data_IF_624955977642
#
_entry.id   IF_624955977642
#
_cell.length_a   1.000
_cell.length_b   1.000
_cell.length_c   1.000
_cell.angle_alpha   90.00
_cell.angle_beta   90.00
_cell.angle_gamma   90.00
#
_symmetry.space_group_name_H-M   'P 1'
#
loop_
_entity.id
_entity.type
_entity.pdbx_description
1 polymer ?
#
# COMPACT_ATOMS: atom_id res chain seq x y z
N UNK A 1 29.68 -72.64 -40.92
CA UNK A 1 30.24 -72.51 -39.58
C UNK A 1 29.18 -72.39 -38.79
N UNK A 2 28.54 -72.87 -38.72
CA UNK A 2 27.82 -73.15 -36.88
C UNK A 2 27.91 -72.10 -36.02
N UNK A 3 26.37 -72.08 -36.07
CA UNK A 3 25.46 -72.02 -34.46
C UNK A 3 26.13 -71.78 -33.39
N UNK A 4 25.24 -71.00 -32.99
CA UNK A 4 24.17 -71.43 -31.60
C UNK A 4 23.32 -70.13 -30.56
N UNK A 5 22.44 -70.70 -30.21
CA UNK A 5 21.69 -70.06 -29.02
C UNK A 5 21.89 -69.35 -28.87
N UNK A 6 20.58 -68.44 -28.20
CA UNK A 6 19.51 -68.45 -27.18
C UNK A 6 19.54 -67.87 -25.52
N UNK A 7 18.94 -67.41 -25.04
CA UNK A 7 18.86 -66.42 -24.27
C UNK A 7 17.86 -65.91 -24.05
N UNK A 8 16.07 -66.39 -23.94
CA UNK A 8 15.25 -65.40 -23.09
C UNK A 8 15.58 -65.13 -21.70
N UNK A 9 14.59 -63.67 -21.71
CA UNK A 9 14.68 -62.96 -20.34
C UNK A 9 13.71 -62.04 -20.31
N UNK A 10 12.41 -62.17 -20.03
CA UNK A 10 11.09 -61.24 -19.69
C UNK A 10 11.31 -60.17 -18.95
N UNK A 11 10.74 -59.02 -19.08
CA UNK A 11 10.19 -58.50 -17.79
C UNK A 11 9.04 -57.78 -18.15
N UNK A 12 7.87 -58.68 -16.74
CA UNK A 12 6.68 -57.57 -16.37
C UNK A 12 6.23 -56.82 -16.67
N UNK A 13 4.61 -57.23 -17.15
CA UNK A 13 3.54 -55.96 -17.35
C UNK A 13 3.30 -55.15 -15.50
N UNK A 14 2.48 -54.19 -15.71
CA UNK A 14 1.81 -53.13 -15.09
C UNK A 14 2.37 -52.84 -14.48
N UNK A 15 2.48 -51.29 -14.67
CA UNK A 15 1.68 -49.95 -13.47
C UNK A 15 1.08 -49.45 -13.97
N UNK A 16 0.17 -49.31 -13.14
CA UNK A 16 -1.13 -48.53 -13.72
C UNK A 16 -1.24 -47.10 -13.02
N UNK A 17 -1.03 -45.89 -14.18
CA UNK A 17 -1.42 -45.00 -14.49
C UNK A 17 -2.34 -44.41 -12.88
N UNK A 18 -1.64 -43.86 -12.08
CA UNK A 18 -2.83 -43.36 -10.57
C UNK A 18 -3.13 -41.95 -11.27
N UNK A 19 -3.85 -41.10 -12.19
CA UNK A 19 -4.54 -40.01 -12.40
C UNK A 19 -4.98 -39.63 -11.19
N UNK A 20 -4.86 -38.50 -10.44
CA UNK A 20 -5.55 -37.97 -9.17
C UNK A 20 -6.64 -37.45 -9.58
N UNK A 21 -8.32 -37.98 -9.02
CA UNK A 21 -9.31 -37.03 -9.03
C UNK A 21 -9.41 -35.61 -8.57
N UNK A 22 -9.76 -35.19 -9.72
CA UNK A 22 -9.86 -33.68 -9.15
C UNK A 22 -11.46 -34.09 -8.12
N UNK A 23 -11.22 -33.33 -7.17
CA UNK A 23 -12.82 -33.33 -6.28
C UNK A 23 -12.87 -32.13 -6.40
N UNK A 24 -14.49 -32.19 -6.71
CA UNK A 24 -15.58 -31.36 -6.72
C UNK A 24 -15.29 -30.51 -5.56
N UNK A 25 -14.90 -29.25 -5.80
CA UNK A 25 -14.80 -28.28 -5.00
C UNK A 25 -16.31 -27.35 -5.07
N UNK A 26 -16.97 -28.04 -4.54
CA UNK A 26 -18.47 -27.33 -4.20
C UNK A 26 -18.07 -26.12 -2.89
N UNK A 27 -18.87 -24.99 -4.07
CA UNK A 27 -18.55 -23.67 -2.83
C UNK A 27 -18.94 -23.89 -1.35
N UNK A 28 -18.65 -24.09 -0.55
CA UNK A 28 -18.57 -23.86 1.05
C UNK A 28 -18.91 -22.27 1.29
N UNK A 29 -20.26 -22.22 1.56
CA UNK A 29 -20.37 -20.73 2.08
C UNK A 29 -19.29 -20.84 3.61
N UNK A 30 -18.66 -19.40 3.66
CA UNK A 30 -17.63 -19.47 4.40
C UNK A 30 -18.21 -19.21 5.69
N UNK A 31 -17.98 -20.03 6.88
CA UNK A 31 -18.79 -20.18 7.91
C UNK A 31 -18.23 -18.35 8.31
N UNK A 32 -19.73 -18.09 9.12
CA UNK A 32 -19.93 -16.63 9.35
C UNK A 32 -19.18 -16.96 10.67
N UNK A 33 -18.17 -15.83 10.85
CA UNK A 33 -16.89 -15.56 11.88
C UNK A 33 -18.14 -15.82 13.16
N UNK A 34 -17.88 -16.07 14.53
CA UNK A 34 -18.50 -16.35 15.47
C UNK A 34 -18.22 -14.73 15.85
N UNK A 35 -19.90 -14.28 16.53
CA UNK A 35 -19.41 -13.23 17.57
C UNK A 35 -18.86 -13.11 18.49
N UNK A 36 -17.84 -12.24 18.13
CA UNK A 36 -17.15 -11.86 19.84
C UNK A 36 -18.16 -11.91 21.44
N UNK A 37 -17.89 -12.51 21.82
CA UNK A 37 -19.13 -12.12 22.79
C UNK A 37 -17.88 -11.76 23.93
N UNK A 38 -18.44 -10.32 24.58
CA UNK A 38 -18.15 -9.16 25.37
C UNK A 38 -17.64 -10.08 26.54
N UNK A 39 -16.05 -9.65 26.90
CA UNK A 39 -15.62 -10.03 27.97
C UNK A 39 -16.39 -9.54 29.26
N UNK A 40 -16.36 -10.23 30.39
CA UNK A 40 -16.99 -9.95 31.66
C UNK A 40 -16.50 -8.79 32.56
N UNK A 41 -16.03 -7.99 33.03
CA UNK A 41 -15.73 -6.97 33.66
C UNK A 41 -15.22 -7.39 35.00
N UNK A 42 -14.27 -7.63 35.49
CA UNK A 42 -13.94 -7.99 37.02
C UNK A 42 -13.85 -7.00 37.59
N UNK A 43 -15.13 -7.67 38.88
CA UNK A 43 -15.05 -6.57 40.19
C UNK A 43 -14.20 -5.55 40.87
N UNK A 44 -14.57 -4.21 40.70
CA UNK A 44 -13.98 -2.74 41.59
C UNK A 44 -13.47 -3.55 43.05
N UNK A 45 -12.56 -3.68 43.00
CA UNK A 45 -11.80 -3.71 44.82
C UNK A 45 -11.85 -2.19 45.18
N UNK A 46 -12.18 -1.68 45.78
CA UNK A 46 -12.03 -0.27 46.89
C UNK A 46 -11.39 -0.36 47.44
N UNK A 47 -10.17 0.91 47.38
CA UNK A 47 -9.45 0.81 48.92
C UNK A 47 -9.67 2.67 49.51
N UNK A 48 -9.38 2.51 50.69
CA UNK A 48 -10.08 4.04 51.53
C UNK A 48 -9.26 4.70 51.50
N UNK A 49 -8.53 5.86 51.56
CA UNK A 49 -8.43 6.72 51.92
C UNK A 49 -7.17 6.98 53.42
N UNK A 50 -6.35 7.56 53.24
CA UNK A 50 -5.49 8.23 54.58
C UNK A 50 -4.81 9.38 54.34
N UNK A 51 -5.24 10.64 54.36
CA UNK A 51 -3.72 11.79 54.39
C UNK A 51 -2.80 11.40 55.64
N UNK A 52 -1.48 11.70 54.65
CA UNK A 52 -0.25 12.08 55.81
C UNK A 52 0.58 13.29 55.02
N UNK A 53 0.71 14.37 55.90
CA UNK A 53 1.37 15.61 55.49
C UNK A 53 3.19 15.11 55.39
N UNK A 54 3.66 16.11 54.65
CA UNK A 54 5.43 16.07 54.27
C UNK A 54 6.34 16.16 55.70
N UNK A 55 7.36 15.85 55.63
CA UNK A 55 8.71 16.80 56.79
C UNK A 55 9.11 17.36 55.22
N UNK A 56 9.45 18.77 56.28
CA UNK A 56 10.88 19.27 55.43
C UNK A 56 12.09 18.74 55.77
N UNK A 57 13.11 19.61 54.67
CA UNK A 57 14.39 19.70 55.24
C UNK A 57 15.33 19.39 53.79
N UNK A 58 15.72 20.58 53.64
CA UNK A 58 17.26 20.68 53.06
C UNK A 58 17.92 20.67 52.23
N UNK A 59 19.14 20.94 51.41
CA UNK A 59 19.37 22.34 51.07
C UNK A 59 19.53 22.89 49.56
N UNK A 60 19.68 23.91 49.33
CA UNK A 60 20.06 24.37 47.65
C UNK A 60 21.48 24.42 47.55
N UNK A 61 21.98 24.18 46.25
CA UNK A 61 23.41 24.55 46.13
C UNK A 61 23.33 25.39 44.94
N UNK A 62 24.34 26.49 45.60
CA UNK A 62 24.15 27.53 44.52
C UNK A 62 25.23 27.42 43.20
N UNK A 63 24.48 28.55 42.37
CA UNK A 63 25.25 28.73 41.14
C UNK A 63 26.42 29.91 40.98
N UNK A 64 27.41 29.52 40.31
CA UNK A 64 28.68 30.10 39.83
C UNK A 64 29.09 30.51 39.44
N UNK A 65 28.94 31.85 38.46
CA UNK A 65 29.69 32.48 37.71
C UNK A 65 31.08 32.77 37.83
N UNK A 66 31.51 32.57 36.30
CA UNK A 66 32.76 33.08 36.07
C UNK A 66 32.76 32.75 34.56
N UNK A 67 33.64 33.82 33.56
CA UNK A 67 34.25 34.73 33.13
C UNK A 67 35.66 33.99 32.04
N UNK A 68 35.08 34.62 30.99
CA UNK A 68 36.26 34.44 29.84
C UNK A 68 37.56 34.82 30.33
N UNK A 69 38.79 34.68 29.65
CA UNK A 69 39.16 35.45 29.02
C UNK A 69 39.41 35.09 27.92
N UNK A 70 39.85 36.26 26.51
CA UNK A 70 40.33 35.61 25.23
C UNK A 70 41.95 35.49 25.05
N UNK A 71 42.16 35.56 24.16
CA UNK A 71 44.25 35.79 23.68
C UNK A 71 44.73 34.41 22.13
N UNK A 72 44.84 34.83 21.39
CA UNK A 72 45.30 34.24 19.86
C UNK A 72 46.49 33.34 19.62
N UNK A 73 46.58 32.94 18.85
CA UNK A 73 47.99 31.92 18.32
C UNK A 73 47.77 32.15 16.54
N UNK A 74 48.03 32.93 15.90
CA UNK A 74 48.46 32.53 14.58
C UNK A 74 49.36 31.40 14.63
N UNK A 75 49.47 30.73 13.49
CA UNK A 75 50.70 30.28 12.86
C UNK A 75 49.99 30.01 11.69
N UNK A 76 51.14 30.38 10.58
CA UNK A 76 51.52 29.71 8.80
C UNK A 76 51.91 28.05 9.03
N UNK A 77 51.95 27.62 7.89
CA UNK A 77 52.57 26.75 7.01
C UNK A 77 52.48 25.47 6.37
N UNK A 78 52.66 25.87 5.68
CA UNK A 78 52.71 25.15 3.98
C UNK A 78 52.35 23.77 3.30
N UNK A 79 52.04 24.25 2.09
CA UNK A 79 51.69 22.81 1.35
C UNK A 79 52.49 21.80 0.92
N UNK A 80 51.47 20.74 0.45
CA UNK A 80 51.57 19.75 -0.04
C UNK A 80 51.15 19.14 -1.16
N UNK A 81 51.41 18.59 -2.23
CA UNK A 81 50.88 18.50 -3.14
C UNK A 81 50.15 17.59 -3.35
N UNK A 82 48.77 17.65 -4.34
CA UNK A 82 47.82 16.51 -4.74
C UNK A 82 48.11 16.62 -6.42
N UNK A 83 48.87 15.32 -6.61
CA UNK A 83 48.55 14.34 -7.30
C UNK A 83 47.09 14.36 -8.15
N UNK A 84 47.38 14.90 -9.49
CA UNK A 84 45.97 14.58 -10.38
C UNK A 84 46.05 12.99 -10.54
N UNK A 85 45.25 12.56 -10.29
CA UNK A 85 44.53 11.02 -10.28
C UNK A 85 43.25 11.41 -11.72
N UNK A 86 43.66 10.60 -13.03
CA UNK A 86 42.65 10.08 -13.65
C UNK A 86 41.44 10.09 -13.46
N UNK A 87 40.90 11.02 -13.81
CA UNK A 87 38.90 11.30 -13.78
C UNK A 87 38.71 9.99 -14.93
N UNK A 88 38.27 8.70 -14.58
CA UNK A 88 37.60 7.95 -15.50
C UNK A 88 36.45 8.44 -15.54
N UNK A 89 35.48 9.19 -16.63
CA UNK A 89 34.62 9.09 -16.90
C UNK A 89 33.68 8.05 -17.10
N UNK A 90 32.86 8.24 -16.02
CA UNK A 90 31.60 6.99 -15.81
C UNK A 90 30.60 7.49 -16.58
N UNK A 91 30.02 6.50 -17.67
CA UNK A 91 28.96 7.12 -18.08
C UNK A 91 27.69 7.49 -17.87
N UNK A 92 27.26 8.76 -17.75
CA UNK A 92 25.89 9.14 -16.84
C UNK A 92 24.45 8.58 -18.25
N UNK A 93 24.08 7.05 -17.46
CA UNK A 93 23.09 6.77 -17.50
C UNK A 93 22.29 7.70 -17.69
N UNK A 94 21.52 8.24 -18.80
CA UNK A 94 20.29 9.38 -18.38
C UNK A 94 18.87 8.60 -18.41
N UNK A 95 18.39 8.38 -17.43
CA UNK A 95 17.16 7.22 -17.22
C UNK A 95 16.05 8.26 -18.15
N UNK A 96 15.43 7.65 -18.93
CA UNK A 96 14.03 8.03 -19.29
C UNK A 96 13.35 8.76 -18.02
N UNK A 97 12.88 10.42 -18.21
CA UNK A 97 12.50 11.00 -17.63
C UNK A 97 11.77 10.77 -16.41
N UNK A 98 12.42 11.21 -15.19
CA UNK A 98 11.30 11.31 -13.90
C UNK A 98 10.57 12.34 -14.17
N UNK A 99 9.68 11.85 -14.29
CA UNK A 99 8.41 12.78 -13.95
C UNK A 99 7.97 13.11 -12.88
N UNK A 100 7.32 14.28 -12.95
CA UNK A 100 6.28 15.13 -11.96
C UNK A 100 5.41 14.13 -11.53
N UNK A 101 5.05 13.16 -10.28
CA UNK A 101 4.31 12.60 -9.88
C UNK A 101 3.45 13.53 -8.78
N UNK A 102 2.32 13.97 -9.20
CA UNK A 102 1.61 13.99 -8.11
C UNK A 102 0.93 13.36 -6.79
N UNK A 103 1.75 12.90 -5.92
CA UNK A 103 1.32 12.13 -4.69
C UNK A 103 -0.36 12.32 -4.12
N UNK A 104 -0.80 10.64 -4.20
CA UNK A 104 -2.33 10.79 -4.41
C UNK A 104 -2.93 11.28 -2.33
N UNK A 105 -2.72 12.71 -2.10
CA UNK A 105 -2.94 12.88 -0.69
C UNK A 105 -4.08 12.99 -0.70
N UNK A 106 -5.05 12.16 0.31
CA UNK A 106 -6.11 12.33 1.00
C UNK A 106 -6.27 13.30 1.97
N UNK A 107 -6.82 14.44 1.39
CA UNK A 107 -7.23 15.73 2.36
C UNK A 107 -8.37 15.34 3.22
N UNK A 108 -8.34 15.64 4.38
CA UNK A 108 -9.23 15.71 5.24
C UNK A 108 -10.56 16.35 5.00
N UNK A 109 -11.70 15.52 4.78
CA UNK A 109 -13.22 16.62 5.19
C UNK A 109 -13.42 16.96 6.14
N UNK A 110 -13.50 18.01 6.55
CA UNK A 110 -13.43 18.04 8.03
C UNK A 110 -14.69 18.63 8.04
N UNK A 111 -15.74 17.29 8.67
CA UNK A 111 -17.44 17.66 9.07
C UNK A 111 -17.40 18.66 10.27
N UNK A 112 -16.62 19.33 10.72
CA UNK A 112 -17.02 20.10 11.51
C UNK A 112 -16.44 21.40 12.18
N UNK A 113 -16.44 22.32 10.35
CA UNK A 113 -16.43 23.48 10.43
C UNK A 113 -17.74 24.45 9.87
N UNK A 114 -18.27 24.47 10.69
CA UNK A 114 -19.56 25.32 10.50
C UNK A 114 -19.75 25.58 11.77
N UNK A 115 -18.72 27.09 12.44
CA UNK A 115 -19.04 27.71 13.85
C UNK A 115 -19.37 29.06 13.79
N UNK A 116 -20.39 29.58 13.79
CA UNK A 116 -20.69 31.16 14.52
C UNK A 116 -19.82 32.16 13.67
N UNK A 117 -20.48 32.87 13.24
CA UNK A 117 -21.00 34.56 12.99
C UNK A 117 -22.16 34.84 13.45
N UNK A 118 -21.74 35.75 14.56
CA UNK A 118 -22.69 36.50 15.51
C UNK A 118 -23.00 37.64 14.22
N UNK A 119 -24.46 38.00 14.94
CA UNK A 119 -24.74 39.37 15.04
C UNK A 119 -25.02 39.83 13.40
N UNK A 120 -26.17 39.54 12.71
CA UNK A 120 -26.92 40.34 11.55
C UNK A 120 -28.91 39.71 11.55
N UNK A 121 -29.20 40.71 11.85
CA UNK A 121 -30.95 40.48 11.49
C UNK A 121 -31.12 40.67 10.24
N UNK A 122 -31.26 39.10 9.28
CA UNK A 122 -31.61 39.25 7.90
C UNK A 122 -33.23 39.86 7.45
N UNK A 123 -33.04 40.92 6.52
CA UNK A 123 -34.22 41.06 6.44
C UNK A 123 -34.67 40.13 5.25
N UNK A 124 -36.51 39.66 5.09
CA UNK A 124 -37.29 38.92 4.45
C UNK A 124 -36.67 38.68 2.94
N UNK A 125 -35.83 37.92 2.13
CA UNK A 125 -35.99 37.85 0.97
C UNK A 125 -36.72 36.64 0.70
N UNK A 126 -37.84 37.20 -0.23
CA UNK A 126 -38.75 35.96 -0.72
C UNK A 126 -38.44 34.77 -1.39
N UNK A 127 -39.43 33.76 -1.01
CA UNK A 127 -39.09 32.30 -1.27
C UNK A 127 -39.02 31.99 -2.97
N UNK A 128 -37.81 31.45 -3.33
CA UNK A 128 -37.70 31.08 -5.25
C UNK A 128 -38.96 29.95 -4.76
N UNK A 129 -39.50 29.71 -5.77
CA UNK A 129 -40.79 28.87 -6.17
C UNK A 129 -40.03 27.81 -6.64
N UNK A 130 -40.51 26.27 -5.68
CA UNK A 130 -39.65 25.55 -5.89
C UNK A 130 -40.19 24.73 -7.31
N UNK A 131 -39.42 24.87 -8.17
CA UNK A 131 -39.19 24.04 -9.67
C UNK A 131 -39.41 22.35 -9.15
N UNK A 132 -40.42 22.23 -9.73
CA UNK A 132 -40.85 20.68 -9.34
C UNK A 132 -39.98 20.01 -10.53
N UNK A 133 -39.04 19.37 -10.02
CA UNK A 133 -38.44 18.13 -11.24
C UNK A 133 -39.24 17.47 -11.42
N UNK A 134 -39.44 17.25 -12.79
CA UNK A 134 -40.54 16.11 -13.53
C UNK A 134 -40.08 15.12 -13.08
N UNK A 135 -40.28 14.25 -13.01
CA UNK A 135 -39.17 12.84 -12.71
C UNK A 135 -39.15 11.92 -14.34
N UNK A 136 -38.11 11.74 -14.31
CA UNK A 136 -37.24 11.18 -15.58
C UNK A 136 -38.14 9.54 -15.65
N UNK A 137 -38.36 9.34 -16.73
CA UNK A 137 -39.35 8.02 -16.83
C UNK A 137 -38.21 6.81 -16.39
N UNK A 138 -38.42 6.18 -15.21
CA UNK A 138 -37.50 5.08 -15.34
C UNK A 138 -37.21 4.14 -16.52
N UNK A 139 -36.67 3.96 -17.55
CA UNK A 139 -36.76 2.58 -18.35
C UNK A 139 -37.03 1.26 -18.07
N UNK A 140 -37.49 -0.02 -18.64
CA UNK A 140 -37.60 -1.12 -18.44
C UNK A 140 -36.44 -2.00 -18.18
N UNK A 141 -36.19 -1.70 -16.18
CA UNK A 141 -35.30 -2.70 -15.88
C UNK A 141 -35.07 -4.29 -16.67
N UNK A 142 -33.83 -4.18 -17.55
CA UNK A 142 -33.39 -5.44 -17.88
C UNK A 142 -32.77 -6.41 -16.74
N UNK A 143 -34.14 -7.35 -16.45
CA UNK A 143 -33.11 -7.85 -15.05
C UNK A 143 -31.95 -8.77 -15.41
N UNK A 144 -30.80 -8.72 -15.33
CA UNK A 144 -29.58 -9.88 -15.34
C UNK A 144 -30.21 -10.79 -14.68
N UNK A 145 -29.69 -12.25 -15.33
CA UNK A 145 -30.12 -13.69 -14.91
C UNK A 145 -28.90 -13.60 -13.55
N UNK A 146 -28.81 -15.02 -13.03
CA UNK A 146 -28.01 -14.88 -12.25
C UNK A 146 -26.65 -15.77 -12.86
N UNK A 147 -26.88 -16.15 -13.89
CA UNK A 147 -26.44 -17.14 -14.82
C UNK A 147 -25.20 -16.12 -15.29
N UNK A 148 -25.85 -15.04 -15.90
CA UNK A 148 -24.89 -13.43 -16.32
C UNK A 148 -24.39 -12.73 -15.02
N UNK A 149 -24.39 -13.22 -14.32
CA UNK A 149 -23.67 -12.09 -13.06
C UNK A 149 -22.31 -13.43 -12.69
N UNK A 150 -22.89 -14.88 -12.94
CA UNK A 150 -21.81 -15.85 -12.87
C UNK A 150 -20.57 -16.04 -13.75
N UNK A 151 -20.69 -15.98 -14.80
CA UNK A 151 -20.28 -15.38 -16.12
C UNK A 151 -19.07 -14.07 -16.09
N UNK A 152 -20.03 -13.42 -15.90
CA UNK A 152 -19.22 -11.38 -15.72
C UNK A 152 -18.31 -11.79 -14.75
N UNK A 153 -18.78 -12.50 -13.62
CA UNK A 153 -17.51 -12.32 -12.64
C UNK A 153 -16.44 -13.47 -12.75
N UNK A 154 -16.81 -14.40 -13.40
CA UNK A 154 -15.23 -15.47 -14.10
C UNK A 154 -14.69 -14.45 -14.94
N UNK A 155 -14.97 -13.83 -16.05
CA UNK A 155 -14.68 -12.98 -17.03
C UNK A 155 -13.47 -12.24 -16.59
N UNK A 156 -13.87 -11.56 -15.54
CA UNK A 156 -13.38 -10.31 -14.61
C UNK A 156 -12.09 -11.33 -13.88
N UNK A 157 -12.64 -12.54 -13.33
CA UNK A 157 -11.03 -13.78 -12.21
C UNK A 157 -10.39 -13.75 -13.82
N UNK A 158 -10.59 -14.80 -14.29
CA UNK A 158 -9.81 -14.77 -16.14
C UNK A 158 -8.89 -13.16 -16.32
N UNK A 159 -9.18 -12.04 -17.04
CA UNK A 159 -8.76 -11.01 -16.99
C UNK A 159 -7.86 -10.75 -15.57
N UNK A 160 -8.52 -10.99 -14.50
CA UNK A 160 -7.10 -10.36 -13.72
C UNK A 160 -6.01 -11.30 -13.55
N UNK A 161 -6.51 -12.21 -13.64
CA UNK A 161 -4.93 -13.31 -13.79
C UNK A 161 -4.24 -13.58 -14.87
N UNK A 162 -4.55 -12.81 -16.14
CA UNK A 162 -4.21 -12.87 -17.35
C UNK A 162 -3.08 -11.56 -17.01
N UNK A 163 -4.04 -10.37 -16.00
CA UNK A 163 -3.03 -9.34 -16.07
C UNK A 163 -1.89 -9.16 -14.99
N UNK A 164 -2.04 -10.29 -13.65
CA UNK A 164 -1.43 -10.69 -12.79
C UNK A 164 -0.16 -11.61 -13.99
N UNK A 165 -0.14 -12.35 -14.42
CA UNK A 165 0.55 -13.35 -15.02
C UNK A 165 1.68 -12.09 -15.85
N UNK A 166 1.15 -11.28 -16.36
CA UNK A 166 1.94 -10.07 -17.02
C UNK A 166 2.87 -9.12 -16.42
N UNK A 167 2.34 -8.64 -15.57
CA UNK A 167 2.53 -7.83 -13.98
C UNK A 167 3.87 -8.88 -13.34
N UNK A 168 4.14 -10.35 -13.07
CA UNK A 168 4.90 -11.70 -12.68
C UNK A 168 6.65 -11.51 -13.69
N UNK A 169 6.42 -11.22 -14.76
CA UNK A 169 7.02 -11.19 -15.89
C UNK A 169 7.65 -9.66 -15.77
N UNK A 170 6.39 -8.61 -15.88
CA UNK A 170 7.33 -7.43 -15.77
C UNK A 170 8.05 -7.32 -14.75
N UNK A 171 8.05 -7.73 -13.74
CA UNK A 171 9.06 -7.66 -12.39
C UNK A 171 10.24 -8.19 -12.57
N UNK A 172 9.98 -9.16 -12.87
CA UNK A 172 11.24 -10.49 -13.22
C UNK A 172 12.20 -9.31 -14.08
N UNK A 173 11.95 -9.01 -15.18
CA UNK A 173 12.65 -8.17 -16.41
C UNK A 173 13.03 -7.15 -15.83
N UNK A 174 12.37 -6.08 -14.75
CA UNK A 174 12.74 -5.02 -14.12
C UNK A 174 13.29 -5.44 -12.93
N UNK A 175 13.36 -6.61 -12.44
CA UNK A 175 14.43 -6.98 -11.24
C UNK A 175 15.84 -7.05 -11.80
N UNK A 176 15.90 -7.89 -13.09
CA UNK A 176 17.04 -8.05 -13.79
C UNK A 176 18.14 -6.66 -13.84
N UNK A 177 17.30 -5.80 -14.48
CA UNK A 177 17.66 -4.39 -14.83
C UNK A 177 17.87 -3.74 -13.27
N UNK A 178 17.46 -3.62 -12.38
CA UNK A 178 17.81 -2.68 -11.59
C UNK A 178 18.58 -3.63 -10.21
N UNK A 179 19.27 -4.82 -10.45
CA UNK A 179 20.02 -5.57 -10.04
C UNK A 179 21.54 -5.53 -10.66
N UNK A 180 21.87 -5.73 -11.97
CA UNK A 180 22.42 -5.11 -12.73
C UNK A 180 23.31 -3.29 -12.77
N UNK A 181 21.74 -2.75 -12.16
CA UNK A 181 22.18 -1.32 -11.78
C UNK A 181 23.06 -1.52 -10.45
N UNK A 182 22.55 -2.31 -9.57
CA UNK A 182 23.10 -1.84 -7.89
C UNK A 182 24.52 -2.72 -8.01
N UNK A 183 24.84 -3.78 -8.67
CA UNK A 183 26.12 -4.47 -9.12
C UNK A 183 26.97 -3.47 -9.45
N UNK A 184 26.70 -2.76 -10.44
CA UNK A 184 27.67 -1.68 -11.12
C UNK A 184 28.30 0.08 -9.95
N UNK A 185 27.01 -0.45 -8.79
CA UNK A 185 27.95 0.89 -7.41
C UNK A 185 28.85 0.19 -7.51
N UNK A 186 29.06 -1.15 -6.64
CA UNK A 186 29.50 -1.60 -5.44
C UNK A 186 30.99 -2.97 -6.52
N UNK A 187 31.48 -2.44 -7.68
CA UNK A 187 32.50 -3.77 -8.17
C UNK A 187 33.07 -4.81 -6.96
N UNK A 188 33.07 -5.97 -7.28
CA UNK A 188 33.56 -6.42 -6.75
C UNK A 188 32.39 -7.57 -5.48
N UNK A 189 31.16 -7.01 -5.56
CA UNK A 189 30.07 -7.51 -4.64
C UNK A 189 29.46 -8.85 -5.42
N UNK A 190 29.18 -9.22 -5.20
CA UNK A 190 28.31 -11.15 -5.47
C UNK A 190 26.79 -10.41 -5.03
N UNK A 191 25.89 -10.32 -6.01
CA UNK A 191 24.51 -10.03 -5.96
C UNK A 191 23.98 -11.14 -6.23
N UNK A 192 23.42 -12.58 -5.58
CA UNK A 192 22.78 -13.15 -6.07
C UNK A 192 20.89 -12.43 -6.24
N UNK A 193 20.56 -13.32 -7.48
CA UNK A 193 19.09 -12.52 -7.59
C UNK A 193 18.06 -13.41 -6.81
N UNK A 194 16.55 -13.13 -7.10
CA UNK A 194 15.58 -14.40 -6.25
C UNK A 194 16.14 -15.62 -7.25
N UNK A 195 15.50 -16.80 -6.37
CA UNK A 195 15.36 -17.91 -7.00
C UNK A 195 13.84 -17.76 -7.81
N UNK A 196 13.76 -17.42 -8.77
CA UNK A 196 12.52 -16.98 -10.04
C UNK A 196 12.45 -15.29 -10.34
N UNK A 197 10.99 -15.78 -10.46
CA UNK A 197 10.15 -14.11 -10.65
C UNK A 197 10.17 -13.41 -8.85
N UNK A 198 10.73 -12.61 -9.06
CA UNK A 198 10.15 -11.85 -7.47
C UNK A 198 9.13 -11.85 -7.32
N UNK A 199 8.77 -12.41 -5.91
CA UNK A 199 7.56 -12.08 -5.61
C UNK A 199 7.04 -10.55 -4.95
N UNK A 200 6.03 -9.93 -3.99
CA UNK A 200 5.95 -8.46 -3.67
C UNK A 200 6.97 -8.89 -2.95
N UNK A 201 7.88 -9.14 -2.04
CA UNK A 201 8.37 -8.57 -1.13
C UNK A 201 9.93 -8.43 -1.62
N UNK A 202 10.33 -9.28 -2.57
CA UNK A 202 11.75 -9.25 -3.15
C UNK A 202 11.51 -7.86 -3.98
N UNK A 203 10.40 -7.90 -4.87
CA UNK A 203 10.09 -6.29 -5.41
C UNK A 203 10.08 -5.51 -4.25
N UNK A 204 9.78 -5.11 -3.24
CA UNK A 204 9.80 -3.59 -2.62
C UNK A 204 11.02 -4.03 -2.08
N UNK A 205 11.53 -4.98 -1.73
CA UNK A 205 13.00 -4.54 -1.26
C UNK A 205 14.40 -4.21 -2.04
N UNK A 206 14.56 -4.48 -3.09
CA UNK A 206 15.18 -4.47 -4.32
C UNK A 206 14.98 -2.65 -4.78
N UNK A 207 13.37 -2.58 -4.96
CA UNK A 207 13.21 -1.02 -4.98
C UNK A 207 13.96 -0.52 -4.09
N UNK A 208 13.42 -0.49 -3.20
CA UNK A 208 14.14 0.35 -1.82
C UNK A 208 15.80 0.61 -1.96
N UNK A 209 16.08 -0.58 -2.08
CA UNK A 209 17.74 -0.64 -2.17
C UNK A 209 18.29 -0.12 -3.66
N UNK A 210 17.67 -0.25 -4.64
CA UNK A 210 17.48 0.88 -5.90
C UNK A 210 17.42 1.90 -6.00
N UNK A 211 16.67 2.80 -4.68
CA UNK A 211 16.55 3.86 -4.72
C UNK A 211 17.55 4.69 -3.55
N UNK A 212 17.55 3.71 -2.65
CA UNK A 212 19.04 4.16 -1.61
C UNK A 212 20.21 3.81 -2.82
N UNK A 213 20.27 3.47 -3.26
CA UNK A 213 21.78 3.44 -4.93
C UNK A 213 21.47 4.60 -5.58
N UNK A 214 19.97 5.21 -5.94
CA UNK A 214 19.92 6.26 -6.65
C UNK A 214 20.45 7.52 -6.17
N UNK A 215 20.03 7.57 -4.83
CA UNK A 215 20.26 9.04 -3.62
C UNK A 215 22.05 8.72 -3.79
N UNK A 216 22.58 7.65 -3.61
CA UNK A 216 23.91 7.71 -3.14
C UNK A 216 25.01 7.88 -4.30
N UNK A 217 24.17 8.04 -5.39
CA UNK A 217 24.53 8.75 -6.82
C UNK A 217 24.51 9.40 -6.74
N UNK A 218 23.15 10.36 -6.38
CA UNK A 218 23.28 11.75 -6.93
C UNK A 218 24.29 12.54 -5.44
N UNK A 219 24.52 12.16 -4.58
CA UNK A 219 24.60 12.77 -3.24
C UNK A 219 26.51 12.22 -3.37
N UNK A 220 27.18 11.76 -3.97
CA UNK A 220 28.20 10.56 -4.41
C UNK A 220 28.69 10.41 -2.71
N UNK A 221 27.34 9.66 -1.97
CA UNK A 221 27.78 9.18 -0.98
C UNK A 221 27.80 7.71 -0.59
N UNK A 222 29.32 7.01 -0.71
CA UNK A 222 29.41 5.69 -1.21
C UNK A 222 29.26 4.79 0.38
N UNK A 223 28.98 5.46 1.39
CA UNK A 223 28.34 4.41 2.20
C UNK A 223 27.46 4.34 2.18
N UNK A 224 26.22 5.39 1.44
CA UNK A 224 25.00 4.96 1.12
C UNK A 224 24.87 3.86 0.35
N UNK A 225 25.80 3.88 -0.79
CA UNK A 225 25.66 2.85 -2.12
C UNK A 225 25.74 1.58 -1.41
N UNK A 226 26.74 1.35 -0.47
CA UNK A 226 26.94 0.05 0.03
C UNK A 226 26.22 0.11 1.34
N UNK A 227 25.52 0.56 1.99
CA UNK A 227 24.29 0.31 2.68
C UNK A 227 23.26 -0.34 1.54
N UNK A 228 22.86 0.51 0.53
CA UNK A 228 21.55 -0.03 -0.51
C UNK A 228 22.31 -1.35 -1.33
N UNK A 229 23.37 -2.00 -1.30
CA UNK A 229 23.78 -3.21 -2.06
C UNK A 229 23.68 -4.04 -0.51
N UNK A 230 24.32 -3.66 0.55
CA UNK A 230 23.54 -4.76 2.10
C UNK A 230 21.97 -4.84 2.25
N UNK A 231 21.57 -3.73 1.79
CA UNK A 231 19.84 -4.01 2.22
C UNK A 231 19.31 -5.22 1.25
N UNK A 232 19.92 -5.06 -0.01
CA UNK A 232 19.77 -6.55 -1.32
C UNK A 232 20.51 -8.19 -0.61
N UNK A 233 21.29 -7.68 0.11
CA UNK A 233 21.62 -8.81 0.70
C UNK A 233 21.50 -9.65 2.05
N UNK A 234 20.61 -8.65 2.94
CA UNK A 234 20.01 -9.31 3.93
C UNK A 234 19.09 -9.19 3.68
N UNK A 235 17.67 -9.56 2.54
CA UNK A 235 16.97 -9.47 2.06
C UNK A 235 16.21 -11.22 3.00
N UNK A 236 16.98 -12.17 2.84
CA UNK A 236 16.56 -13.34 3.46
C UNK A 236 16.29 -13.15 4.88
N UNK A 237 17.34 -12.39 5.67
CA UNK A 237 17.14 -11.69 7.11
C UNK A 237 16.16 -11.04 7.12
N UNK A 238 15.47 -9.79 6.72
CA UNK A 238 14.03 -8.72 6.60
C UNK A 238 12.90 -10.11 6.47
N UNK A 239 13.34 -11.06 5.70
CA UNK A 239 11.97 -12.06 5.29
C UNK A 239 11.79 -12.79 6.47
N UNK A 240 12.98 -13.15 7.41
CA UNK A 240 13.13 -13.74 8.39
C UNK A 240 12.20 -13.28 9.33
N UNK A 241 12.34 -11.87 9.80
CA UNK A 241 11.82 -10.54 10.71
C UNK A 241 10.24 -10.22 10.02
N UNK A 242 9.82 -10.52 8.92
CA UNK A 242 8.91 -9.67 8.30
C UNK A 242 7.49 -10.89 9.45
N UNK A 243 6.39 -9.94 9.32
CA UNK A 243 5.39 -11.10 10.30
C UNK A 243 4.67 -11.99 8.67
N UNK A 244 4.58 -12.72 9.17
CA UNK A 244 3.96 -14.11 8.49
C UNK A 244 2.40 -13.53 8.10
N UNK A 245 2.00 -13.38 7.27
CA UNK A 245 0.07 -12.83 6.77
C UNK A 245 -0.19 -13.91 5.91
N UNK A 246 -1.61 -14.54 5.50
CA UNK A 246 -2.45 -15.03 4.26
C UNK A 246 -1.68 -14.40 3.34
N UNK A 247 -0.89 -13.30 3.04
CA UNK A 247 -0.82 -13.07 1.37
C UNK A 247 0.89 -13.20 1.46
N UNK A 248 1.50 -13.32 2.03
CA UNK A 248 2.78 -13.62 2.50
C UNK A 248 3.83 -12.55 3.33
N UNK A 249 4.70 -12.44 3.36
CA UNK A 249 5.73 -11.82 4.40
C UNK A 249 5.56 -10.54 4.16
N UNK A 250 5.41 -10.00 5.21
CA UNK A 250 4.80 -8.09 5.41
C UNK A 250 5.97 -7.33 6.23
N UNK A 251 6.84 -7.06 5.94
CA UNK A 251 7.60 -6.35 6.92
C UNK A 251 7.05 -4.64 7.05
N UNK A 252 7.04 -4.74 8.85
CA UNK A 252 6.17 -3.47 9.02
C UNK A 252 7.07 -2.42 10.00
N UNK A 253 7.13 -1.54 9.90
CA UNK A 253 8.18 -0.40 10.18
C UNK A 253 7.97 0.71 10.87
N UNK A 254 8.53 1.02 11.50
CA UNK A 254 8.21 2.79 12.02
C UNK A 254 8.78 3.68 11.31
N UNK A 255 8.04 4.75 10.49
CA UNK A 255 8.46 5.47 9.78
C UNK A 255 10.07 6.56 10.38
N UNK A 256 10.30 6.52 11.85
CA UNK A 256 11.66 6.56 12.54
C UNK A 256 12.78 5.69 12.75
N UNK A 257 12.00 5.06 12.09
CA UNK A 257 13.67 3.18 11.47
C UNK A 257 13.50 3.77 10.44
N UNK A 258 13.34 4.50 9.65
CA UNK A 258 13.34 4.58 8.08
C UNK A 258 14.51 5.52 7.77
N UNK A 259 15.21 5.48 6.70
CA UNK A 259 15.77 7.03 6.02
C UNK A 259 14.82 7.87 5.57
N UNK A 260 14.49 8.85 6.19
CA UNK A 260 13.55 9.63 5.57
C UNK A 260 14.14 10.82 4.42
N UNK A 261 13.62 10.87 3.18
CA UNK A 261 14.08 11.47 2.36
C UNK A 261 13.08 12.61 2.05
N UNK A 262 13.26 14.11 2.28
CA UNK A 262 12.01 15.01 1.68
C UNK A 262 12.87 15.62 0.39
N UNK A 263 11.70 15.23 -0.35
CA UNK A 263 11.73 15.97 -1.66
C UNK A 263 10.39 16.55 -2.52
N UNK A 264 10.67 17.87 -2.28
CA UNK A 264 9.14 18.22 -2.80
C UNK A 264 8.38 18.63 -4.00
N UNK A 265 9.28 17.46 -5.17
CA UNK A 265 8.55 17.34 -5.78
C UNK A 265 7.62 15.85 -5.77
N UNK A 266 7.77 15.10 -4.44
CA UNK A 266 6.99 14.32 -4.54
C UNK A 266 6.02 14.39 -3.65
N UNK A 267 5.52 15.44 -2.96
CA UNK A 267 4.52 15.99 -2.62
C UNK A 267 4.30 15.11 -1.26
N UNK A 268 4.86 14.20 -0.77
CA UNK A 268 4.96 13.33 0.24
C UNK A 268 6.35 13.27 1.00
N UNK A 269 6.49 13.24 1.96
CA UNK A 269 8.18 12.46 2.65
C UNK A 269 8.09 10.75 2.22
N UNK A 270 9.20 10.90 1.70
CA UNK A 270 9.58 9.25 1.18
C UNK A 270 10.19 8.37 2.22
N UNK A 271 10.57 7.03 2.77
CA UNK A 271 10.77 6.72 3.62
C UNK A 271 11.31 5.31 3.16
N UNK A 272 12.56 5.10 3.18
CA UNK A 272 13.19 3.85 2.30
C UNK A 272 14.12 3.41 3.80
N UNK A 273 14.03 2.15 3.26
CA UNK A 273 14.37 0.65 4.31
C UNK A 273 16.29 1.13 4.57
N UNK A 274 16.48 1.21 5.68
CA UNK A 274 18.12 1.52 5.94
C UNK A 274 17.94 0.19 6.57
N UNK A 275 18.02 -0.28 7.46
CA UNK A 275 18.50 -0.89 8.89
C UNK A 275 17.30 -1.97 9.49
N UNK A 276 16.60 -2.95 9.90
CA UNK A 276 15.74 -3.65 11.00
C UNK A 276 16.04 -2.82 11.97
N UNK A 277 14.63 -2.27 12.42
CA UNK A 277 14.92 -1.64 14.00
C UNK A 277 14.87 -3.01 14.86
N UNK A 278 14.95 -2.47 16.05
CA UNK A 278 14.94 -3.75 16.77
C UNK A 278 13.35 -3.23 17.55
N UNK A 279 12.84 -3.83 17.42
CA UNK A 279 10.87 -3.69 18.17
C UNK A 279 11.23 -5.04 19.05
N UNK A 280 10.31 -4.60 20.27
CA UNK A 280 9.93 -5.30 21.22
C UNK A 280 9.09 -5.94 20.93
N UNK A 281 9.58 -7.35 21.41
CA UNK A 281 8.53 -8.26 21.06
C UNK A 281 6.96 -8.54 21.63
N UNK A 282 6.53 -7.77 22.65
CA UNK A 282 5.25 -7.59 22.59
C UNK A 282 4.32 -6.26 21.82
N UNK A 283 5.31 -5.71 20.92
CA UNK A 283 4.97 -4.48 20.39
C UNK A 283 5.22 -5.39 18.87
N UNK A 284 6.19 -6.11 18.35
CA UNK A 284 6.26 -7.18 17.40
C UNK A 284 4.34 -8.17 17.62
N UNK A 285 4.40 -8.29 18.55
CA UNK A 285 3.24 -9.72 18.49
C UNK A 285 1.77 -8.76 18.88
N UNK A 286 1.58 -7.70 18.98
CA UNK A 286 0.86 -6.70 18.81
C UNK A 286 0.26 -6.34 17.15
N UNK A 287 1.23 -6.05 16.29
CA UNK A 287 1.14 -5.87 15.31
C UNK A 287 1.22 -6.74 14.19
N UNK A 288 1.62 -8.10 14.76
CA UNK A 288 1.48 -8.73 13.89
C UNK A 288 -0.34 -9.76 13.63
N UNK A 289 -0.31 -9.36 15.36
CA UNK A 289 -2.18 -9.94 15.19
C UNK A 289 -3.53 -8.87 14.57
N UNK A 290 -2.97 -7.15 14.66
CA UNK A 290 -3.74 -6.56 13.80
C UNK A 290 -3.90 -6.74 12.58
N UNK A 291 -2.26 -7.00 11.81
CA UNK A 291 -2.29 -7.13 10.73
C UNK A 291 -2.88 -8.30 9.97
N UNK A 292 -2.72 -9.23 10.54
CA UNK A 292 -3.39 -10.72 10.35
C UNK A 292 -4.71 -10.68 10.09
N UNK A 293 -5.33 -9.67 11.08
CA UNK A 293 -7.02 -9.85 11.11
C UNK A 293 -7.30 -8.72 10.43
N UNK A 294 -6.49 -8.05 9.70
CA UNK A 294 -6.82 -6.72 8.75
C UNK A 294 -6.46 -7.30 7.44
N UNK A 295 -5.56 -8.35 7.04
CA UNK A 295 -5.58 -9.29 5.58
C UNK A 295 -6.33 -10.58 5.54
N UNK A 296 -6.75 -11.04 6.37
CA UNK A 296 -7.67 -11.88 6.60
C UNK A 296 -9.01 -11.00 6.09
N UNK A 297 -9.71 -10.14 6.64
CA UNK A 297 -10.61 -9.04 6.00
C UNK A 297 -10.89 -9.08 4.80
N UNK A 298 -9.42 -8.40 4.59
CA UNK A 298 -9.13 -7.88 3.44
C UNK A 298 -9.03 -8.41 1.88
N UNK A 299 -8.56 -10.20 2.06
CA UNK A 299 -8.39 -11.23 1.17
C UNK A 299 -10.15 -11.30 0.98
N UNK A 300 -10.63 -11.02 0.97
CA UNK A 300 -12.24 -11.19 0.68
C UNK A 300 -12.53 -10.45 -0.66
N UNK A 301 -12.04 -9.29 -0.89
CA UNK A 301 -12.39 -8.25 -2.23
C UNK A 301 -11.17 -9.10 -3.55
N UNK A 302 -10.03 -9.20 -2.93
CA UNK A 302 -9.04 -9.26 -4.06
C UNK A 302 -8.00 -9.88 -3.63
N UNK A 303 -7.65 -11.12 -3.39
CA UNK A 303 -6.44 -11.95 -2.43
C UNK A 303 -5.05 -11.30 -3.27
N UNK A 304 -5.59 -11.45 -4.48
CA UNK A 304 -4.33 -11.23 -5.58
C UNK A 304 -3.99 -10.23 -5.59
N UNK A 305 -4.17 -8.69 -5.84
CA UNK A 305 -4.17 -7.36 -5.22
C UNK A 305 -3.53 -7.39 -4.36
N UNK A 306 -3.87 -7.57 -2.84
CA UNK A 306 -3.05 -7.78 -2.03
C UNK A 306 -1.79 -8.22 -1.76
N UNK A 307 -1.77 -9.63 -2.53
CA UNK A 307 -0.18 -10.63 -2.80
C UNK A 307 0.49 -10.05 -3.26
N UNK A 308 0.34 -9.31 -4.45
CA UNK A 308 0.80 -8.86 -5.06
C UNK A 308 1.40 -7.47 -4.60
N UNK A 309 1.01 -6.57 -3.84
CA UNK A 309 0.74 -5.29 -3.53
C UNK A 309 1.25 -4.89 -2.33
N UNK A 310 1.34 -5.78 -1.48
CA UNK A 310 1.59 -5.52 0.08
C UNK A 310 2.39 -6.19 0.53
N UNK A 311 3.86 -5.57 0.68
CA UNK A 311 5.13 -6.32 1.63
C UNK A 311 5.97 -5.39 2.56
N UNK A 312 6.04 -4.28 2.21
CA UNK A 312 5.88 -3.06 3.37
C UNK A 312 5.05 -2.49 4.14
N UNK A 313 5.33 -2.29 5.12
CA UNK A 313 4.34 -0.69 6.14
C UNK A 313 4.99 -0.37 6.53
N UNK A 314 5.15 0.70 6.64
CA UNK A 314 5.72 1.97 6.96
C UNK A 314 4.58 2.66 8.08
N UNK A 315 4.76 2.66 9.10
CA UNK A 315 3.27 3.31 9.82
C UNK A 315 3.97 4.68 10.40
N UNK A 316 3.29 5.61 10.25
CA UNK A 316 3.82 7.09 10.82
C UNK A 316 3.29 7.25 12.20
N UNK A 317 2.23 7.42 12.43
CA UNK A 317 1.78 7.91 13.91
C UNK A 317 0.16 7.07 13.94
N UNK A 318 -0.11 6.76 15.32
CA UNK A 318 -1.20 6.33 15.69
C UNK A 318 -2.51 6.90 15.70
N UNK A 319 -3.50 6.38 15.19
CA UNK A 319 -4.87 7.24 15.04
C UNK A 319 -5.83 6.40 15.75
N UNK A 320 -7.05 7.13 16.10
CA UNK A 320 -7.57 6.44 16.50
C UNK A 320 -9.11 6.76 15.71
N UNK A 321 -9.91 5.48 15.83
CA UNK A 321 -11.00 4.98 15.28
C UNK A 321 -11.82 5.61 14.56
N UNK A 322 -12.12 6.54 14.54
CA UNK A 322 -13.06 7.91 14.01
C UNK A 322 -11.89 8.72 13.26
N UNK A 323 -10.91 8.79 13.09
CA UNK A 323 -9.67 9.69 12.43
C UNK A 323 -9.89 9.03 11.01
N UNK A 324 -9.53 9.91 10.03
CA UNK A 324 -8.93 9.56 8.53
C UNK A 324 -7.88 8.82 8.81
N UNK A 325 -7.77 8.15 8.00
CA UNK A 325 -6.54 7.27 8.51
C UNK A 325 -5.67 7.93 6.90
N UNK A 326 -4.44 8.63 6.88
CA UNK A 326 -3.27 9.13 6.21
C UNK A 326 -2.89 8.06 5.49
N UNK A 327 -2.83 7.88 4.30
CA UNK A 327 -1.82 6.51 3.80
C UNK A 327 -1.25 7.07 1.79
N UNK A 328 -0.53 6.61 1.87
CA UNK A 328 0.01 6.62 0.39
C UNK A 328 1.22 5.64 -0.09
N UNK A 329 1.27 5.40 -1.36
CA UNK A 329 2.07 4.51 -2.24
C UNK A 329 2.67 4.97 -3.27
N UNK A 330 4.16 5.08 -3.39
CA UNK A 330 4.60 5.60 -4.85
C UNK A 330 4.93 4.66 -5.50
N UNK A 331 4.72 4.73 -6.80
CA UNK A 331 5.12 3.96 -8.17
C UNK A 331 6.69 3.71 -8.26
N UNK A 332 7.40 3.78 -7.45
CA UNK A 332 8.60 4.06 -7.73
C UNK A 332 9.41 2.67 -6.79
N UNK A 333 8.20 2.72 -5.12
CA UNK A 333 8.23 1.74 -4.35
C UNK A 333 6.98 0.87 -4.44
N UNK A 334 7.16 0.02 -5.27
CA UNK A 334 5.66 -0.57 -5.64
C UNK A 334 6.07 -2.03 -3.96
N UNK A 335 5.03 -2.20 -4.05
CA UNK A 335 4.69 -2.86 -2.74
C UNK A 335 5.08 -2.79 -1.23
N UNK A 336 5.23 -1.10 -1.34
CA UNK A 336 5.61 -0.39 -0.08
C UNK A 336 4.10 0.85 0.28
N UNK A 337 3.38 0.23 1.63
CA UNK A 337 2.68 1.42 1.84
C UNK A 337 2.66 2.01 3.47
N UNK A 338 2.70 3.24 3.13
CA UNK A 338 3.27 4.66 4.39
C UNK A 338 1.83 4.78 5.25
N UNK A 339 1.38 4.66 5.95
CA UNK A 339 -0.12 4.73 6.84
C UNK A 339 0.14 5.59 8.07
N UNK A 340 -0.53 6.07 8.58
CA UNK A 340 -0.95 6.07 9.93
C UNK A 340 -1.97 4.89 10.69
N UNK A 341 -1.15 4.36 11.83
CA UNK A 341 -1.55 2.95 11.87
C UNK A 341 -3.14 3.07 12.63
N UNK A 342 -3.49 2.46 12.63
CA UNK A 342 -4.88 1.84 13.92
C UNK A 342 -4.81 0.97 14.36
N UNK A 343 -4.84 0.37 15.55
CA UNK A 343 -4.91 -1.01 16.32
C UNK A 343 -6.43 -1.46 15.52
N UNK A 344 -7.26 -0.69 15.24
CA UNK A 344 -8.90 -1.28 14.77
C UNK A 344 -8.45 -2.21 13.53
N UNK A 345 -8.39 -3.78 13.10
CA UNK A 345 -7.85 -4.55 12.59
C UNK A 345 -8.81 -4.01 10.69
N UNK A 346 -10.25 -3.92 11.34
CA UNK A 346 -11.19 -3.46 9.98
C UNK A 346 -10.51 -2.05 9.52
N UNK A 347 -9.91 -1.73 9.57
CA UNK A 347 -9.71 0.07 9.29
C UNK A 347 -8.45 -0.07 8.67
N UNK A 348 -7.34 -0.72 9.24
CA UNK A 348 -6.61 -0.73 8.76
C UNK A 348 -6.65 -1.89 7.33
N UNK A 349 -7.37 -3.11 7.44
CA UNK A 349 -7.88 -4.01 5.98
C UNK A 349 -8.21 -2.97 4.91
N UNK A 350 -9.02 -2.03 5.37
CA UNK A 350 -9.44 -0.69 4.37
C UNK A 350 -8.71 0.23 3.78
N UNK A 351 -7.67 0.43 4.33
CA UNK A 351 -6.15 1.11 3.99
C UNK A 351 -5.12 0.42 3.40
N UNK A 352 -5.41 -0.98 3.44
CA UNK A 352 -4.20 -1.90 2.71
C UNK A 352 -4.91 -2.20 1.61
N UNK A 353 -6.16 -2.28 1.39
CA UNK A 353 -6.79 -2.28 0.08
C UNK A 353 -7.14 -1.60 -1.27
N UNK A 354 -7.55 -0.04 -0.49
CA UNK A 354 -7.29 1.03 -1.07
C UNK A 354 -5.50 1.17 -1.42
N UNK A 355 -4.69 1.39 -0.99
CA UNK A 355 -3.38 1.30 -1.07
C UNK A 355 -2.43 0.58 -1.67
N UNK A 356 -2.97 -1.21 -1.62
CA UNK A 356 -2.58 -2.19 -2.30
C UNK A 356 -3.18 -1.92 -3.82
N UNK A 357 -3.86 -1.17 -4.04
CA UNK A 357 -4.54 -1.24 -5.39
C UNK A 357 -4.23 -0.14 -6.01
N UNK A 358 -3.20 0.86 -5.30
CA UNK A 358 -2.65 1.58 -6.06
C UNK A 358 -1.15 1.23 -6.34
N UNK A 359 -0.68 0.46 -5.41
CA UNK A 359 0.45 -0.41 -6.15
C UNK A 359 0.14 -1.04 -7.41
N UNK A 360 -0.55 -2.30 -6.80
CA UNK A 360 -1.36 -3.22 -8.30
C UNK A 360 -1.17 -2.49 -9.37
N UNK A 361 -2.27 -1.13 -10.12
CA UNK A 361 -2.43 -0.41 -10.51
C UNK A 361 -1.22 0.51 -11.36
N UNK A 362 -0.36 0.93 -10.28
CA UNK A 362 0.94 1.38 -11.33
C UNK A 362 1.88 0.36 -11.43
N UNK A 363 2.02 -0.34 -11.23
CA UNK A 363 2.82 -1.58 -11.56
C UNK A 363 2.25 -2.44 -12.88
N UNK A 364 0.66 -2.62 -13.25
CA UNK A 364 0.07 -2.85 -14.28
C UNK A 364 -0.11 -2.21 -15.47
N UNK A 365 -0.35 -1.18 -15.25
CA UNK A 365 0.19 0.29 -16.10
C UNK A 365 1.85 -0.03 -16.44
N UNK A 366 3.26 0.02 -15.74
CA UNK A 366 4.32 -0.31 -16.35
C UNK A 366 4.53 -1.64 -16.93
N UNK A 367 3.66 -2.37 -16.82
CA UNK A 367 3.36 -3.98 -17.27
C UNK A 367 2.90 -3.70 -18.79
N UNK A 368 1.74 -3.32 -18.95
CA UNK A 368 1.05 -2.68 -20.18
C UNK A 368 1.54 -1.71 -20.95
N UNK A 369 2.68 -0.99 -20.57
CA UNK A 369 3.37 0.31 -20.86
C UNK A 369 2.09 1.37 -21.55
N UNK A 370 1.45 1.14 -20.31
CA UNK A 370 0.17 2.60 -19.93
C UNK A 370 1.14 3.78 -19.48
N UNK A 371 1.10 4.85 -20.38
CA UNK A 371 1.16 5.97 -19.57
C UNK A 371 0.44 7.46 -20.21
N UNK A 372 -0.11 8.04 -19.23
CA UNK A 372 -0.93 9.12 -19.52
C UNK A 372 0.02 10.86 -19.66
N UNK A 373 -0.44 11.65 -20.45
CA UNK A 373 0.39 12.77 -20.49
C UNK A 373 -0.10 13.81 -19.36
N UNK A 374 0.44 14.23 -18.62
CA UNK A 374 0.66 15.44 -17.71
C UNK A 374 -0.47 16.60 -17.99
N UNK A 375 -0.27 17.06 -19.22
CA UNK A 375 -1.23 18.20 -19.89
C UNK A 375 -2.34 18.16 -20.51
N UNK A 376 -2.90 16.42 -19.83
CA UNK A 376 -4.34 16.18 -20.59
C UNK A 376 -4.85 16.70 -19.75
N UNK A 377 -6.36 16.19 -20.64
CA UNK A 377 -7.84 16.84 -19.80
C UNK A 377 -7.90 16.23 -18.48
N UNK A 378 -8.48 17.13 -17.79
CA UNK A 378 -8.86 17.11 -16.58
C UNK A 378 -10.15 16.99 -15.78
N UNK A 379 -10.70 15.99 -14.89
CA UNK A 379 -11.78 15.67 -14.50
C UNK A 379 -11.62 16.10 -13.08
N UNK A 380 -12.99 16.16 -12.75
CA UNK A 380 -13.56 16.77 -11.17
C UNK A 380 -13.55 15.04 -10.41
N UNK A 381 -13.20 15.33 -9.61
CA UNK A 381 -12.55 13.57 -8.20
C UNK A 381 -13.49 14.08 -7.42
N UNK A 382 -14.44 13.39 -7.64
CA UNK A 382 -15.08 13.90 -5.92
C UNK A 382 -14.72 13.13 -4.70
N UNK A 383 -13.46 11.92 -4.64
CA UNK A 383 -12.87 11.62 -3.40
C UNK A 383 -12.00 12.46 -3.11
N UNK A 384 -11.71 13.86 -3.57
CA UNK A 384 -10.08 14.79 -3.62
C UNK A 384 -11.40 15.93 -3.40
N UNK A 385 -12.24 16.33 -4.23
CA UNK A 385 -12.84 17.42 -4.34
C UNK A 385 -12.32 18.51 -4.85
N UNK A 386 -11.09 18.30 -6.22
CA UNK A 386 -10.77 18.79 -7.15
C UNK A 386 -10.56 18.12 -8.46
N UNK A 387 -10.22 19.06 -9.53
CA UNK A 387 -9.91 18.30 -10.85
C UNK A 387 -8.46 17.89 -10.92
N UNK A 388 -8.46 16.13 -11.45
CA UNK A 388 -7.23 15.66 -11.40
C UNK A 388 -7.02 15.03 -12.91
N UNK A 389 -5.79 14.87 -13.42
CA UNK A 389 -5.49 14.08 -14.48
C UNK A 389 -6.26 12.90 -14.98
N UNK A 390 -6.16 12.25 -16.04
CA UNK A 390 -6.86 11.06 -16.05
C UNK A 390 -6.33 9.63 -15.29
N UNK A 391 -4.68 9.92 -15.23
CA UNK A 391 -3.90 9.15 -14.22
C UNK A 391 -4.63 8.64 -12.66
N UNK A 392 -5.17 10.20 -12.24
CA UNK A 392 -5.34 10.69 -10.49
C UNK A 392 -6.85 10.04 -10.82
N UNK A 393 -7.80 10.17 -11.50
CA UNK A 393 -9.01 9.37 -11.67
C UNK A 393 -9.28 7.95 -11.78
N UNK A 394 -8.65 7.33 -12.42
CA UNK A 394 -8.45 5.69 -12.93
C UNK A 394 -8.04 5.59 -11.83
N UNK A 395 -6.91 5.65 -10.82
CA UNK A 395 -6.82 5.32 -9.77
C UNK A 395 -8.09 5.32 -8.57
N UNK A 396 -8.31 6.37 -8.44
CA UNK A 396 -8.96 6.75 -7.18
C UNK A 396 -10.36 6.04 -7.41
N UNK A 397 -10.90 5.67 -8.42
CA UNK A 397 -12.00 5.00 -9.40
C UNK A 397 -12.09 3.25 -8.98
N UNK A 398 -10.53 2.65 -9.48
CA UNK A 398 -10.39 1.29 -8.86
C UNK A 398 -10.10 1.57 -7.53
N UNK A 399 -9.52 1.91 -6.61
CA UNK A 399 -8.84 2.15 -5.60
C UNK A 399 -10.69 2.02 -4.60
N UNK A 400 -11.25 2.66 -4.87
CA UNK A 400 -12.60 3.07 -3.94
C UNK A 400 -13.61 2.13 -4.52
N UNK A 401 -13.91 1.67 -5.77
CA UNK A 401 -14.59 0.48 -6.16
C UNK A 401 -14.03 -0.72 -5.23
N UNK A 402 -12.99 -1.07 -5.02
CA UNK A 402 -12.14 -2.01 -4.32
C UNK A 402 -12.53 -2.05 -3.09
N UNK A 403 -12.49 -0.87 -2.40
CA UNK A 403 -12.89 -0.49 -1.29
C UNK A 403 -14.23 -0.62 -0.51
N UNK A 404 -14.80 -0.05 -1.49
CA UNK A 404 -16.67 -0.54 -1.30
C UNK A 404 -17.08 -1.81 -1.42
N UNK A 405 -16.30 -2.89 -2.67
CA UNK A 405 -15.99 -3.96 -1.97
C UNK A 405 -15.65 -5.08 -0.79
N UNK A 406 -14.89 -4.18 -0.19
CA UNK A 406 -14.21 -4.26 1.24
C UNK A 406 -15.65 -4.08 2.64
N UNK A 407 -15.94 -2.88 1.93
CA UNK A 407 -16.90 -2.94 3.11
C UNK A 407 -18.26 -3.33 2.96
N UNK A 408 -18.82 -3.42 1.68
CA UNK A 408 -20.10 -4.42 1.64
C UNK A 408 -20.21 -5.73 2.24
N UNK A 409 -18.61 -6.53 1.70
CA UNK A 409 -18.36 -7.78 3.01
C UNK A 409 -18.13 -7.72 4.30
N UNK A 410 -17.37 -6.97 4.89
CA UNK A 410 -17.51 -6.29 6.22
C UNK A 410 -18.35 -6.09 7.02
N UNK A 411 -19.98 -5.50 6.45
CA UNK A 411 -20.82 -5.21 7.34
C UNK A 411 -21.00 -5.32 8.28
N UNK A 412 -21.26 -4.74 9.73
CA UNK A 412 -21.79 -5.32 10.70
C UNK A 412 -23.19 -5.45 10.89
N UNK A 413 -23.24 -6.55 11.83
CA UNK A 413 -24.82 -6.73 11.52
C UNK A 413 -26.12 -5.67 11.84
N UNK A 414 -26.83 -5.96 11.52
CA UNK A 414 -28.02 -4.36 11.51
C UNK A 414 -27.99 -4.03 12.57
N UNK A 415 -28.10 -4.50 13.74
CA UNK A 415 -28.16 -4.67 15.24
C UNK A 415 -27.03 -4.48 16.28
N UNK A 416 -25.72 -4.46 15.24
CA UNK A 416 -24.74 -3.96 16.13
C UNK A 416 -24.49 -2.53 15.81
N UNK A 417 -25.00 -1.59 17.01
CA UNK A 417 -24.33 -0.25 17.58
C UNK A 417 -23.39 -0.02 17.91
N UNK A 418 -22.41 -0.96 17.78
CA UNK A 418 -20.78 -0.01 18.50
C UNK A 418 -20.34 0.83 17.28
N UNK A 419 -19.19 1.59 17.81
CA UNK A 419 -18.78 2.91 17.17
C UNK A 419 -18.32 2.39 16.10
N UNK A 420 -17.24 1.07 15.73
CA UNK A 420 -16.79 0.60 14.56
C UNK A 420 -18.18 0.41 13.70
N UNK A 421 -19.07 -0.28 13.96
CA UNK A 421 -20.29 -0.30 13.23
C UNK A 421 -20.24 0.75 12.36
N UNK A 422 -20.91 1.61 13.55
CA UNK A 422 -21.55 3.12 13.20
C UNK A 422 -20.33 3.68 11.82
N UNK A 423 -19.24 3.44 12.08
CA UNK A 423 -17.83 3.98 10.92
C UNK A 423 -17.96 3.54 9.94
N UNK A 424 -17.91 2.04 9.92
CA UNK A 424 -17.96 0.85 8.68
C UNK A 424 -19.30 1.45 7.79
N UNK A 425 -20.55 1.52 8.25
CA UNK A 425 -21.51 2.25 7.90
C UNK A 425 -21.90 3.05 6.70
N UNK A 426 -21.29 4.64 7.80
CA UNK A 426 -20.72 5.64 6.97
C UNK A 426 -19.84 5.89 5.96
N UNK A 427 -19.06 5.14 6.04
CA UNK A 427 -17.78 4.85 5.07
C UNK A 427 -18.50 4.22 3.74
N UNK A 428 -19.65 2.81 3.94
CA UNK A 428 -20.26 2.60 3.03
C UNK A 428 -20.53 3.68 1.90
N UNK A 429 -21.25 4.32 2.62
CA UNK A 429 -22.68 5.00 2.25
C UNK A 429 -21.85 6.32 1.38
N UNK A 430 -20.66 7.20 2.11
CA UNK A 430 -20.24 8.07 1.30
C UNK A 430 -19.16 7.49 0.59
N UNK A 431 -18.97 6.48 0.31
CA UNK A 431 -18.01 5.58 -1.32
C UNK A 431 -18.85 5.17 -2.23
N UNK A 432 -19.68 4.91 -1.42
CA UNK A 432 -20.93 4.69 -2.63
C UNK A 432 -21.64 6.28 -3.43
N UNK A 433 -21.67 7.25 -2.94
CA UNK A 433 -22.12 8.33 -3.58
C UNK A 433 -20.87 8.74 -3.85
N UNK A 434 -19.83 9.01 -3.55
CA UNK A 434 -18.52 9.48 -4.48
C UNK A 434 -18.41 8.69 -5.53
N UNK A 435 -18.12 7.47 -5.75
CA UNK A 435 -18.75 6.75 -6.95
C UNK A 435 -19.57 7.09 -7.98
N UNK A 436 -20.74 7.24 -7.51
CA UNK A 436 -21.64 7.20 -8.84
C UNK A 436 -21.55 8.99 -8.97
N UNK A 437 -21.36 9.50 -8.17
CA UNK A 437 -20.84 11.01 -8.56
C UNK A 437 -19.37 11.04 -9.70
N UNK A 438 -19.15 10.31 -9.38
CA UNK A 438 -17.32 10.07 -10.09
C UNK A 438 -17.47 9.16 -11.36
N UNK A 439 -18.58 8.18 -11.74
CA UNK A 439 -18.44 7.68 -12.72
C UNK A 439 -18.59 7.47 -13.84
N UNK A 440 -19.24 8.70 -14.04
CA UNK A 440 -19.19 9.55 -15.72
C UNK A 440 -17.63 9.66 -16.16
N UNK A 441 -17.20 10.44 -15.10
CA UNK A 441 -15.85 10.86 -15.46
C UNK A 441 -14.75 9.52 -15.12
N UNK A 442 -14.95 8.59 -14.38
CA UNK A 442 -14.40 7.18 -14.58
C UNK A 442 -14.37 6.38 -15.99
N UNK A 443 -15.50 6.52 -16.24
CA UNK A 443 -15.96 5.77 -17.94
C UNK A 443 -15.31 6.62 -18.84
N UNK A 444 -15.00 7.81 -19.26
CA UNK A 444 -14.19 8.77 -19.70
C UNK A 444 -12.66 8.35 -19.79
N UNK A 445 -12.53 8.26 -18.29
CA UNK A 445 -10.88 8.03 -18.58
C UNK A 445 -10.53 6.52 -18.37
N UNK A 446 -11.38 5.50 -18.50
CA UNK A 446 -10.71 4.55 -19.07
C UNK A 446 -10.56 4.45 -20.56
N UNK A 447 -11.45 5.11 -20.88
CA UNK A 447 -11.62 4.92 -22.59
C UNK A 447 -10.32 5.70 -23.18
N UNK A 448 -9.10 6.45 -22.12
CA UNK A 448 -8.01 7.08 -22.24
C UNK A 448 -7.07 5.66 -22.01
N UNK A 449 -7.07 4.56 -21.48
CA UNK A 449 -6.39 3.29 -21.13
C UNK A 449 -6.32 2.64 -22.71
N UNK A 450 -4.79 2.94 -23.19
CA UNK A 450 -4.61 2.07 -24.07
C UNK A 450 -4.84 0.70 -24.26
N UNK A 451 -4.72 -0.44 -23.17
CA UNK A 451 -4.32 -1.43 -22.77
C UNK A 451 -5.75 -2.09 -23.01
N UNK A 452 -6.62 -2.47 -23.57
CA UNK A 452 -7.56 -3.23 -23.77
C UNK A 452 -7.80 -3.64 -22.74
N UNK A 453 -7.32 -5.06 -22.25
CA UNK A 453 -7.44 -5.87 -20.87
C UNK A 453 -7.37 -5.56 -19.38
N UNK A 454 -6.31 -3.77 -19.49
CA UNK A 454 -6.38 -3.41 -18.40
C UNK A 454 -8.04 -2.44 -18.18
N UNK A 455 -8.33 -2.11 -19.05
CA UNK A 455 -9.61 -1.41 -19.70
C UNK A 455 -11.04 -1.78 -19.57
N UNK A 456 -11.49 -3.22 -19.76
CA UNK A 456 -12.15 -4.33 -19.86
C UNK A 456 -12.11 -4.28 -17.74
N UNK A 457 -11.32 -4.73 -17.83
CA UNK A 457 -10.75 -4.80 -16.17
C UNK A 457 -11.27 -3.53 -15.02
N UNK A 458 -10.90 -2.38 -15.40
CA UNK A 458 -11.16 -1.15 -15.06
C UNK A 458 -12.65 -1.04 -14.83
N UNK A 459 -13.47 -1.28 -16.29
CA UNK A 459 -14.68 -1.14 -16.55
C UNK A 459 -15.85 -2.02 -15.40
N UNK A 460 -15.04 -3.11 -15.43
CA UNK A 460 -15.96 -4.33 -15.02
C UNK A 460 -16.07 -4.30 -13.32
N UNK A 461 -14.76 -4.03 -12.94
CA UNK A 461 -14.40 -3.82 -11.10
C UNK A 461 -15.30 -2.40 -10.76
N UNK A 462 -15.32 -1.57 -11.38
CA UNK A 462 -16.64 -0.18 -11.17
C UNK A 462 -17.69 -0.64 -11.34
N UNK A 463 -18.39 -1.79 -12.41
CA UNK A 463 -19.54 -2.06 -12.70
C UNK A 463 -19.72 -2.77 -11.44
N UNK A 464 -19.02 -3.68 -10.95
CA UNK A 464 -19.66 -4.27 -9.87
C UNK A 464 -19.66 -3.94 -8.51
N UNK A 465 -18.61 -2.72 -8.24
CA UNK A 465 -18.48 -2.06 -6.98
C UNK A 465 -19.73 -1.49 -6.78
N UNK A 466 -20.10 -0.49 -8.07
CA UNK A 466 -21.73 0.03 -7.85
C UNK A 466 -23.17 -1.11 -7.79
N UNK A 467 -22.90 -2.48 -8.13
CA UNK A 467 -23.78 -3.17 -7.35
C UNK A 467 -23.91 -3.73 -6.54
N UNK A 468 -22.58 -3.53 -5.54
CA UNK A 468 -22.44 -4.27 -4.39
C UNK A 468 -22.78 -3.38 -3.49
N UNK A 469 -23.39 -2.01 -3.68
CA UNK A 469 -24.11 -0.65 -2.74
C UNK A 469 -25.28 -1.05 -3.42
#
# INVERSE_FOLDING_TARGET
MAAHRGGGRRPRRSAARDRPRLADRRLRRLPRLPALRPARRPPRRGHPGTRRTPPAGAPRRASRTARRPAGPGRRDGRHGHRRRADRHHLPLLEPAAVRRQVPLRLHPRDPAADGRREGGTPRPVGRPERRTLTAVPKGPKTLMTEADTVEAAAAVTSLQAGLTARLVHHRAERARTLLASLRSLVPGIRLDGPDGAPDAFDNAVLHHAFQQARLAARTRDADRARRAVRLWQDRARLRAEAVRTAVGPVLVLRATDCDAVDDDRLGSRMYLLDASPEQDAAERARIARTLNEAVDAALAVGGEVLRSSTAVVIWTEAVPLGATCRSYTFDFLPGTVVLNWTDEPLRLGETLVHEATHSWLNESFGAEGVSFSDDGPRFHSPWKNEDRPVFGIVHAALAFANVIHYLSRIQPAPDDDSPLAAVLRRRLEAELESLESGHAAALACFDQVPSEPLRTYLRAAVADARRAG
#
